data_IF_487706842419
#
_entry.id   IF_487706842419
#
_cell.length_a   1.000
_cell.length_b   1.000
_cell.length_c   1.000
_cell.angle_alpha   90.00
_cell.angle_beta   90.00
_cell.angle_gamma   90.00
#
_symmetry.space_group_name_H-M   'P 1'
#
loop_
_entity.id
_entity.type
_entity.pdbx_description
1 polymer ?
#
# COMPACT_ATOMS: atom_id res chain seq x y z
N UNK A 1 0.98 1.15 -6.20
CA UNK A 1 0.16 2.20 -4.71
C UNK A 1 1.63 2.33 -4.47
N UNK A 2 2.16 1.32 -3.58
CA UNK A 2 3.62 2.31 -2.86
C UNK A 2 4.38 3.47 -3.37
N UNK A 3 4.86 2.90 -4.60
CA UNK A 3 5.77 3.76 -5.60
C UNK A 3 4.86 5.66 -5.77
N UNK A 4 3.85 4.72 -6.08
CA UNK A 4 3.28 6.58 -5.93
C UNK A 4 3.27 7.67 -5.16
N UNK A 5 2.98 6.85 -3.95
CA UNK A 5 3.40 7.57 -2.51
C UNK A 5 4.66 7.69 -2.18
N UNK A 6 5.58 6.68 -2.58
CA UNK A 6 7.05 7.03 -2.14
C UNK A 6 7.74 8.36 -3.44
N UNK A 7 7.07 8.43 -4.24
CA UNK A 7 7.37 9.73 -5.98
C UNK A 7 8.48 8.87 -6.34
N UNK A 8 8.40 7.69 -6.35
CA UNK A 8 9.25 6.97 -7.29
C UNK A 8 10.29 5.88 -6.68
N UNK A 9 10.59 6.24 -5.32
CA UNK A 9 11.34 5.35 -4.66
C UNK A 9 11.65 4.08 -5.40
N UNK A 10 12.64 3.47 -5.29
CA UNK A 10 13.18 1.90 -5.58
C UNK A 10 12.87 1.32 -4.27
N UNK A 11 12.01 0.24 -4.63
CA UNK A 11 11.02 -0.56 -3.31
C UNK A 11 12.89 -1.36 -2.92
N UNK A 12 12.81 -1.51 -1.71
CA UNK A 12 13.76 -2.29 -1.10
C UNK A 12 15.33 -1.71 -1.68
N UNK A 13 15.12 -0.35 -1.50
CA UNK A 13 16.66 0.15 -1.79
C UNK A 13 17.97 0.27 -1.08
N UNK A 14 17.66 -0.40 -0.48
CA UNK A 14 18.71 -0.77 0.79
C UNK A 14 19.24 -2.20 1.27
N UNK A 15 18.49 -2.98 0.36
CA UNK A 15 18.73 -4.30 -0.61
C UNK A 15 19.50 -4.61 -1.50
N UNK A 16 20.77 -5.40 -0.96
CA UNK A 16 21.70 -4.90 -2.22
C UNK A 16 21.48 -6.45 -3.32
N UNK A 17 20.39 -7.42 -2.94
CA UNK A 17 20.24 -8.08 -4.04
C UNK A 17 18.93 -9.00 -3.98
N UNK A 18 18.31 -9.22 -5.32
CA UNK A 18 16.91 -9.73 -4.93
C UNK A 18 16.77 -11.16 -4.08
N UNK A 19 17.62 -11.81 -4.50
CA UNK A 19 17.23 -12.89 -3.56
C UNK A 19 16.89 -12.75 -2.03
N UNK A 20 17.60 -11.59 -1.38
CA UNK A 20 17.44 -11.11 -0.49
C UNK A 20 16.11 -10.69 0.03
N UNK A 21 15.75 -9.55 -0.79
CA UNK A 21 14.38 -8.82 -1.19
C UNK A 21 13.41 -10.30 -1.14
N UNK A 22 13.70 -11.62 -1.97
CA UNK A 22 12.39 -12.49 -1.70
C UNK A 22 12.52 -13.23 -0.34
N UNK A 23 13.90 -13.41 0.00
CA UNK A 23 13.40 -13.63 1.74
C UNK A 23 12.67 -12.92 2.62
N UNK A 24 12.97 -11.96 2.25
CA UNK A 24 12.31 -10.50 3.08
C UNK A 24 10.73 -10.43 3.12
N UNK A 25 10.73 -10.65 1.91
CA UNK A 25 8.76 -10.55 1.27
C UNK A 25 8.26 -11.81 2.15
N UNK A 26 9.50 -13.14 1.37
CA UNK A 26 8.43 -14.56 2.05
C UNK A 26 8.40 -14.54 3.37
N UNK A 27 9.17 -14.54 4.20
CA UNK A 27 9.31 -13.60 5.80
C UNK A 27 8.34 -13.22 6.66
N UNK A 28 7.43 -12.17 5.23
CA UNK A 28 6.66 -11.13 6.06
C UNK A 28 6.48 -10.16 5.86
N UNK A 29 8.03 -9.40 5.71
CA UNK A 29 8.67 -8.40 5.55
C UNK A 29 7.90 -7.71 4.40
N UNK A 30 7.88 -6.53 5.26
CA UNK A 30 6.78 -5.19 4.30
C UNK A 30 7.35 -3.79 3.79
N UNK A 31 7.32 -3.04 3.18
CA UNK A 31 7.55 -1.89 2.85
C UNK A 31 7.30 -1.08 3.48
N UNK A 32 7.93 -0.38 4.24
CA UNK A 32 7.66 0.99 5.02
C UNK A 32 6.11 1.86 4.80
N UNK A 33 5.71 2.23 5.51
CA UNK A 33 4.55 3.14 5.27
C UNK A 33 5.08 4.43 4.88
N UNK A 34 5.03 5.04 3.47
CA UNK A 34 5.33 6.64 3.18
C UNK A 34 4.47 7.77 3.65
N UNK A 35 5.63 8.53 3.91
CA UNK A 35 4.90 9.67 4.92
C UNK A 35 3.61 10.58 4.75
N UNK A 36 3.17 10.36 3.79
CA UNK A 36 2.31 11.29 2.72
C UNK A 36 0.78 10.35 2.48
N UNK A 37 0.53 8.98 2.83
CA UNK A 37 0.11 7.64 2.63
C UNK A 37 -0.63 7.64 4.48
N UNK A 38 -2.18 7.57 3.87
CA UNK A 38 -2.98 7.86 5.33
C UNK A 38 -3.13 6.53 5.75
N UNK A 39 -3.27 5.98 7.06
CA UNK A 39 -3.38 4.61 7.74
C UNK A 39 -4.34 3.96 6.99
N UNK A 40 -5.76 4.72 6.58
CA UNK A 40 -6.55 3.83 5.75
C UNK A 40 -6.23 3.35 4.79
N UNK A 41 -5.52 4.29 3.61
CA UNK A 41 -4.62 4.11 2.20
C UNK A 41 -3.71 2.82 2.46
N UNK A 42 -3.16 2.94 3.36
CA UNK A 42 -1.74 2.36 3.87
C UNK A 42 -2.35 0.84 3.98
N UNK A 43 -3.40 0.73 4.61
CA UNK A 43 -4.12 -0.42 4.69
C UNK A 43 -4.78 -1.07 4.04
N UNK A 44 -5.40 -0.57 2.75
CA UNK A 44 -5.78 -1.23 1.86
C UNK A 44 -4.29 -1.71 1.29
N UNK A 45 -2.98 -0.78 0.53
CA UNK A 45 -2.26 -1.39 -0.03
C UNK A 45 -1.44 -2.62 0.77
N UNK A 46 -1.37 -2.27 2.33
CA UNK A 46 -0.50 -3.74 2.76
C UNK A 46 -1.75 -4.94 2.54
N UNK A 47 -2.99 -4.78 2.52
CA UNK A 47 -3.82 -6.09 2.30
C UNK A 47 -3.29 -6.82 0.96
N UNK A 48 -3.18 -5.73 0.11
CA UNK A 48 -2.66 -6.22 -1.36
C UNK A 48 -0.91 -6.70 -1.48
N UNK A 49 -0.92 -7.01 -0.31
CA UNK A 49 0.83 -7.13 -0.24
C UNK A 49 0.80 -8.38 0.81
N UNK A 50 -0.26 -8.99 1.21
CA UNK A 50 -0.88 -10.13 2.24
C UNK A 50 0.15 -11.56 1.72
N UNK A 51 0.40 -11.95 3.02
CA UNK A 51 1.65 -13.38 2.30
C UNK A 51 0.62 -14.47 2.31
N UNK A 52 -1.08 -14.46 2.88
CA UNK A 52 -1.68 -14.87 2.25
C UNK A 52 -2.43 -14.29 1.23
N UNK A 53 -2.65 -15.50 -0.13
CA UNK A 53 -3.38 -15.09 -1.19
C UNK A 53 -5.47 -14.68 -1.08
N UNK A 54 -5.60 -15.42 -0.14
CA UNK A 54 -7.48 -15.51 0.35
C UNK A 54 -7.31 -13.53 1.06
N UNK A 55 -6.16 -13.12 1.49
CA UNK A 55 -6.73 -11.84 2.15
C UNK A 55 -6.33 -10.69 0.99
N UNK A 56 -6.04 -11.00 -0.13
CA UNK A 56 -5.42 -10.32 -1.03
C UNK A 56 -7.18 -9.75 -1.76
N UNK A 57 -7.22 -8.43 -1.89
CA UNK A 57 -8.22 -7.87 -2.22
C UNK A 57 -8.60 -8.19 -3.75
N UNK A 58 -9.75 -8.65 -4.46
CA UNK A 58 -9.99 -9.03 -6.27
C UNK A 58 -9.80 -7.02 -6.36
N UNK A 59 -9.45 -6.90 -7.44
CA UNK A 59 -9.80 -6.11 -8.18
C UNK A 59 -11.04 -4.58 -8.26
N UNK A 60 -12.12 -5.71 -8.17
CA UNK A 60 -13.37 -5.01 -8.01
C UNK A 60 -13.69 -4.47 -6.71
N UNK A 61 -12.99 -5.17 -5.54
CA UNK A 61 -12.93 -5.27 -4.15
C UNK A 61 -12.11 -4.12 -3.87
N UNK A 62 -10.64 -4.21 -4.56
CA UNK A 62 -9.99 -2.80 -5.07
C UNK A 62 -10.64 -1.32 -5.21
N UNK A 63 -10.84 -1.56 -6.21
CA UNK A 63 -12.01 0.32 -7.08
C UNK A 63 -12.53 0.03 -5.91
N UNK A 64 -13.73 -0.57 -5.05
CA UNK A 64 -15.00 -0.31 -4.96
C UNK A 64 -13.99 0.48 -3.06
N UNK A 65 -13.53 0.14 -2.62
CA UNK A 65 -12.52 0.68 -1.65
C UNK A 65 -11.88 1.96 -1.81
N UNK A 66 -11.22 1.99 -2.63
CA UNK A 66 -10.39 3.19 -3.17
C UNK A 66 -12.02 4.71 -3.61
N UNK A 67 -12.78 4.18 -4.56
CA UNK A 67 -14.07 4.69 -5.03
C UNK A 67 -14.76 5.82 -3.75
N UNK A 68 -14.82 4.70 -2.38
CA UNK A 68 -14.62 4.94 -1.13
C UNK A 68 -14.48 5.75 -0.53
N UNK A 69 -12.84 5.97 -0.45
CA UNK A 69 -11.97 6.81 -0.27
C UNK A 69 -12.06 8.02 -0.65
N UNK A 70 -12.28 8.24 -2.02
CA UNK A 70 -12.30 9.52 -2.86
C UNK A 70 -13.78 9.88 -2.36
N UNK A 71 -15.13 9.30 -2.58
CA UNK A 71 -16.16 10.26 -1.71
C UNK A 71 -16.22 10.57 -0.84
N UNK A 72 -15.38 9.96 0.45
CA UNK A 72 -15.33 9.73 1.84
C UNK A 72 -14.38 11.42 2.39
N UNK A 73 -13.45 11.78 1.04
CA UNK A 73 -12.32 12.90 1.02
C UNK A 73 -13.02 13.93 0.68
N UNK A 74 -13.82 14.04 -0.17
CA UNK A 74 -14.45 15.33 -0.93
C UNK A 74 -15.52 15.76 0.53
N UNK A 75 -15.73 15.39 1.44
CA UNK A 75 -16.76 15.92 2.89
C UNK A 75 -15.96 16.60 3.90
N UNK A 76 -14.20 16.94 3.55
CA UNK A 76 -13.39 17.62 4.60
C UNK A 76 -12.73 18.14 4.03
N UNK A 77 -13.10 18.93 3.00
CA UNK A 77 -12.68 20.72 2.63
C UNK A 77 -13.51 21.78 2.91
N UNK A 78 -14.57 21.62 3.95
CA UNK A 78 -15.38 22.84 4.14
C UNK A 78 -15.02 22.96 5.28
N UNK A 79 -14.84 23.65 6.63
CA UNK A 79 -14.78 24.16 7.94
C UNK A 79 -12.98 24.13 8.47
N UNK A 80 -12.55 24.28 8.28
CA UNK A 80 -12.19 25.72 9.21
C UNK A 80 -11.29 27.08 8.81
#
# INVERSE_FOLDING_TARGET
MWEAYSKGEMPWSNVENDNEVCQKVMNGERLKQPSKCTDRMWSIILNCMSQQEKNRPSFEELKRQLLGFILNSASTSGIN
#
